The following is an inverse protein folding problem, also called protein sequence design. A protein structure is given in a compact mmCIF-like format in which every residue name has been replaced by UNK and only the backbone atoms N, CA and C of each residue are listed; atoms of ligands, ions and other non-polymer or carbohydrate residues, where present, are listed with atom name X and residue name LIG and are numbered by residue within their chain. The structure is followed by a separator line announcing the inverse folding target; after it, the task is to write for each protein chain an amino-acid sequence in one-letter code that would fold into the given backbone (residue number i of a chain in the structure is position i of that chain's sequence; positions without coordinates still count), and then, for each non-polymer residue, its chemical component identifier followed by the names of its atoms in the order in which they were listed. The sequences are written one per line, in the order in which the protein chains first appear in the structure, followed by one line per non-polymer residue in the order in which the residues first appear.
data_IF_505537884882
#
_entry.id   IF_505537884882
#
_cell.length_a   1.000
_cell.length_b   1.000
_cell.length_c   1.000
_cell.angle_alpha   90.00
_cell.angle_beta   90.00
_cell.angle_gamma   90.00
#
_symmetry.space_group_name_H-M   'P 1'
#
loop_
_entity.id
_entity.type
_entity.pdbx_description
1 polymer ?
#
# COMPACT_ATOMS: atom_id res chain seq x y z
N UNK A 1 30.15 -8.67 26.28
CA UNK A 1 29.67 -7.88 25.61
C UNK A 1 28.99 -8.14 24.52
N UNK A 2 27.93 -8.86 24.56
CA UNK A 2 27.54 -9.47 23.45
C UNK A 2 27.02 -8.31 22.41
N UNK A 3 28.24 -7.99 20.80
CA UNK A 3 27.50 -7.52 19.53
C UNK A 3 26.58 -7.63 19.23
N UNK A 4 25.42 -7.88 19.46
CA UNK A 4 24.26 -7.77 18.50
C UNK A 4 24.53 -7.32 17.59
N UNK A 5 25.41 -7.29 16.01
CA UNK A 5 25.15 -7.28 14.54
C UNK A 5 23.24 -6.93 14.40
N UNK A 6 22.81 -5.20 14.90
CA UNK A 6 21.78 -4.88 13.88
C UNK A 6 21.53 -5.87 12.67
N UNK A 7 20.72 -6.91 12.65
CA UNK A 7 20.23 -7.13 10.91
C UNK A 7 19.74 -6.07 10.51
N UNK A 8 20.39 -4.66 10.08
CA UNK A 8 19.69 -3.86 9.00
C UNK A 8 19.22 -4.45 7.97
N UNK A 9 18.33 -4.79 7.99
CA UNK A 9 17.67 -5.49 6.41
C UNK A 9 17.62 -4.60 5.68
N UNK A 10 18.21 -4.61 4.77
CA UNK A 10 18.27 -3.58 3.66
C UNK A 10 17.21 -3.73 2.82
N UNK A 11 16.06 -2.92 3.63
CA UNK A 11 14.76 -2.63 2.93
C UNK A 11 15.29 -1.53 1.51
N UNK A 12 14.46 -2.34 0.46
CA UNK A 12 14.74 -1.88 -0.85
C UNK A 12 13.69 -0.66 -0.45
N UNK A 13 13.69 0.49 -1.67
CA UNK A 13 13.53 1.89 -1.00
C UNK A 13 12.76 1.90 -2.36
N UNK A 14 12.67 1.39 -3.12
CA UNK A 14 11.84 1.78 -4.92
C UNK A 14 10.54 1.70 -4.37
N UNK A 15 9.85 3.15 -4.97
CA UNK A 15 9.04 3.83 -5.01
C UNK A 15 8.26 3.69 -6.51
N UNK A 16 6.62 3.19 -6.56
CA UNK A 16 5.92 3.34 -7.43
C UNK A 16 4.77 4.45 -6.99
N UNK A 17 5.27 5.14 -8.65
CA UNK A 17 3.38 6.23 -8.21
C UNK A 17 2.07 5.97 -9.78
N UNK A 18 1.14 5.67 -9.28
CA UNK A 18 -0.10 5.36 -10.02
C UNK A 18 -1.27 6.16 -10.09
N UNK A 19 -1.93 6.91 -11.44
CA UNK A 19 -3.43 7.12 -11.10
C UNK A 19 -4.31 6.27 -11.80
N UNK A 20 -5.45 6.22 -12.06
CA UNK A 20 -6.52 6.06 -12.46
C UNK A 20 -6.91 7.05 -13.54
N UNK A 21 -7.65 6.56 -14.74
CA UNK A 21 -7.74 7.81 -15.24
C UNK A 21 -9.56 7.50 -15.72
N UNK A 22 -10.00 8.22 -16.06
CA UNK A 22 -11.46 8.47 -16.52
C UNK A 22 -11.99 7.39 -16.81
N UNK A 23 -11.26 6.64 -17.85
CA UNK A 23 -10.98 5.37 -19.00
C UNK A 23 -11.46 4.12 -18.06
N UNK A 24 -10.95 4.16 -16.85
CA UNK A 24 -10.43 3.12 -16.04
C UNK A 24 -8.98 2.23 -16.22
N UNK A 25 -8.15 2.83 -17.49
CA UNK A 25 -6.95 2.78 -17.19
C UNK A 25 -5.96 3.19 -16.39
N UNK A 26 -4.77 2.45 -15.33
CA UNK A 26 -3.94 2.97 -14.83
C UNK A 26 -2.56 3.64 -15.40
N UNK A 27 -2.44 5.03 -14.74
CA UNK A 27 -0.86 5.33 -15.54
C UNK A 27 -0.14 5.04 -14.13
N UNK A 28 1.17 4.79 -14.62
CA UNK A 28 2.36 4.00 -13.24
C UNK A 28 3.12 3.95 -14.45
N UNK A 29 4.29 4.32 -12.86
CA UNK A 29 5.67 4.52 -13.36
C UNK A 29 6.69 4.42 -12.10
N UNK A 30 8.16 4.99 -12.03
CA UNK A 30 8.95 4.89 -10.99
C UNK A 30 8.92 6.70 -10.50
N UNK A 31 8.79 6.52 -9.09
CA UNK A 31 8.58 7.61 -8.28
C UNK A 31 9.75 8.13 -7.39
N UNK A 32 11.20 6.80 -8.19
CA UNK A 32 12.42 6.82 -7.18
C UNK A 32 12.72 5.89 -6.10
N UNK A 33 13.68 6.03 -5.36
CA UNK A 33 14.61 5.43 -4.61
C UNK A 33 13.97 6.41 -3.10
N UNK A 34 13.47 5.82 -1.83
CA UNK A 34 13.50 6.48 -0.42
C UNK A 34 12.11 6.94 -0.97
N UNK A 35 10.80 5.90 -0.82
CA UNK A 35 9.36 5.81 -0.81
C UNK A 35 8.68 5.79 0.08
N UNK A 36 9.69 6.27 1.27
CA UNK A 36 8.77 6.68 2.36
C UNK A 36 8.15 7.48 2.43
N UNK A 37 6.98 7.59 3.24
CA UNK A 37 5.67 8.72 3.77
C UNK A 37 6.64 10.10 3.68
N UNK A 38 7.50 10.24 4.60
CA UNK A 38 8.26 11.35 4.90
C UNK A 38 8.99 12.31 3.50
N UNK A 39 9.20 11.16 2.42
CA UNK A 39 9.71 11.98 1.49
C UNK A 39 8.65 12.40 0.28
N UNK A 40 7.86 10.80 -0.28
CA UNK A 40 6.92 10.73 -1.18
C UNK A 40 5.68 11.68 -0.76
N UNK A 41 4.63 10.54 0.22
CA UNK A 41 4.03 10.92 0.84
C UNK A 41 3.12 12.13 1.16
N UNK A 42 4.28 13.27 1.85
CA UNK A 42 4.12 14.21 2.27
C UNK A 42 4.04 15.30 1.36
N UNK A 43 5.43 15.07 -0.02
CA UNK A 43 5.02 15.82 -1.36
C UNK A 43 3.52 15.65 -1.85
N UNK A 44 3.29 14.38 -2.46
CA UNK A 44 2.15 14.82 -3.01
C UNK A 44 0.68 15.14 -1.87
N UNK A 45 0.81 15.03 -1.05
CA UNK A 45 0.06 15.48 0.05
C UNK A 45 0.19 17.12 0.00
N UNK A 46 1.16 17.67 0.13
CA UNK A 46 1.70 19.12 0.04
C UNK A 46 1.42 19.41 -1.28
N UNK A 47 1.37 19.29 -2.32
CA UNK A 47 1.97 19.65 -3.69
C UNK A 47 0.61 19.18 -4.76
N UNK A 48 0.31 18.44 -4.66
CA UNK A 48 -0.57 17.40 -5.64
C UNK A 48 -1.73 16.87 -5.20
N UNK A 49 -2.37 17.64 -4.51
CA UNK A 49 -3.68 17.24 -3.94
C UNK A 49 -5.13 17.55 -5.12
N UNK A 50 -4.82 18.75 -5.95
CA UNK A 50 -6.01 19.23 -6.64
C UNK A 50 -5.52 18.13 -8.39
N UNK A 51 -6.49 17.76 -8.93
CA UNK A 51 -6.57 16.69 -10.48
C UNK A 51 -5.85 17.78 -11.07
N UNK A 52 -5.76 18.88 -11.21
CA UNK A 52 -4.35 19.88 -12.48
C UNK A 52 -3.08 19.79 -12.09
N UNK A 53 -2.97 19.81 -10.83
CA UNK A 53 -1.63 19.38 -9.96
C UNK A 53 -1.30 17.93 -10.42
N UNK A 54 -2.08 16.81 -10.34
CA UNK A 54 -1.83 15.63 -10.37
C UNK A 54 -1.74 15.12 -11.89
N UNK A 55 -2.87 16.24 -12.83
CA UNK A 55 -2.32 16.21 -14.48
C UNK A 55 -1.27 16.41 -14.61
N UNK A 56 -0.33 17.94 -14.48
CA UNK A 56 0.72 18.18 -14.42
C UNK A 56 1.88 17.14 -14.24
N UNK A 57 1.65 16.74 -12.68
CA UNK A 57 2.90 15.49 -12.37
C UNK A 57 2.93 14.42 -13.67
N UNK A 58 1.47 14.34 -13.68
CA UNK A 58 1.78 12.65 -14.94
C UNK A 58 2.26 13.46 -15.77
N UNK A 59 2.12 14.02 -16.44
CA UNK A 59 2.70 14.98 -17.70
C UNK A 59 3.99 15.53 -17.69
N UNK A 60 4.40 15.55 -16.55
CA UNK A 60 6.24 15.34 -16.65
C UNK A 60 6.88 14.48 -17.01
N UNK A 61 6.34 13.05 -17.23
CA UNK A 61 6.98 11.77 -16.96
C UNK A 61 7.16 11.26 -15.56
N UNK A 62 8.08 9.96 -15.89
CA UNK A 62 8.64 9.74 -14.07
C UNK A 62 9.33 10.19 -13.76
N UNK A 63 9.75 9.79 -12.51
CA UNK A 63 10.66 10.71 -11.76
C UNK A 63 11.17 9.76 -10.81
N UNK A 64 12.80 10.43 -10.48
CA UNK A 64 13.76 9.83 -9.11
C UNK A 64 13.18 10.71 -8.25
N UNK A 65 12.84 11.87 -8.06
CA UNK A 65 12.21 12.62 -7.20
C UNK A 65 11.28 13.85 -7.66
N UNK A 66 10.00 13.47 -7.00
CA UNK A 66 8.87 14.34 -6.93
C UNK A 66 9.50 15.95 -5.98
N UNK A 67 9.18 16.53 -7.09
CA UNK A 67 9.77 18.03 -6.46
C UNK A 67 8.33 19.13 -6.46
N UNK A 68 8.16 20.43 -6.43
CA UNK A 68 7.13 21.22 -6.23
C UNK A 68 7.19 21.49 -8.21
N UNK A 69 5.47 21.92 -8.50
CA UNK A 69 5.38 22.60 -9.62
C UNK A 69 6.37 23.80 -9.96
N UNK A 70 6.58 23.86 -11.32
CA UNK A 70 7.67 24.71 -12.09
C UNK A 70 8.91 24.33 -11.35
N UNK A 71 9.52 23.22 -10.63
CA UNK A 71 11.19 22.96 -10.48
C UNK A 71 11.52 22.30 -11.29
N UNK A 72 11.36 21.11 -12.16
CA UNK A 72 11.70 21.10 -13.29
C UNK A 72 12.39 21.90 -14.33
N UNK A 73 12.38 23.13 -14.33
CA UNK A 73 13.42 23.84 -15.29
C UNK A 73 14.12 24.41 -14.53
N UNK A 74 14.54 24.03 -13.14
CA UNK A 74 15.95 24.65 -12.54
C UNK A 74 15.56 25.78 -11.34
N UNK A 75 16.80 26.45 -10.61
CA UNK A 75 16.65 27.66 -10.01
C UNK A 75 15.40 27.40 -8.59
N UNK A 76 15.32 25.90 -8.48
CA UNK A 76 15.03 25.52 -7.06
C UNK A 76 16.03 25.24 -6.10
N UNK A 77 15.63 25.05 -5.04
CA UNK A 77 17.15 24.27 -4.06
C UNK A 77 16.46 22.69 -4.22
N UNK A 78 17.62 22.04 -4.35
CA UNK A 78 17.82 20.51 -4.70
C UNK A 78 16.71 20.31 -4.05
N UNK A 79 16.38 19.79 -3.04
CA UNK A 79 15.59 19.19 -2.00
C UNK A 79 14.02 19.42 -2.33
N UNK A 80 13.68 20.60 -2.81
CA UNK A 80 12.19 20.58 -3.54
C UNK A 80 12.29 20.52 -5.04
N UNK A 81 13.34 20.41 -5.65
CA UNK A 81 13.33 20.10 -7.26
C UNK A 81 12.64 18.97 -7.59
N UNK A 82 11.97 19.01 -9.06
CA UNK A 82 12.26 17.30 -9.40
C UNK A 82 13.93 16.54 -10.25
N UNK A 83 13.17 15.67 -9.96
CA UNK A 83 14.41 14.61 -10.55
C UNK A 83 13.89 13.76 -11.59
N UNK A 84 13.93 14.49 -13.12
CA UNK A 84 12.55 13.41 -14.35
C UNK A 84 14.02 12.43 -14.88
N UNK A 85 12.97 11.29 -14.91
CA UNK A 85 13.92 10.41 -15.65
C UNK A 85 13.73 10.73 -17.54
N UNK A 86 12.86 11.37 -17.93
CA UNK A 86 13.02 11.62 -19.31
C UNK A 86 12.05 10.47 -19.98
N UNK A 87 11.58 9.14 -18.79
CA UNK A 87 10.33 8.38 -19.00
C UNK A 87 9.09 8.57 -19.76
N UNK A 88 8.40 8.44 -20.50
CA UNK A 88 6.64 8.44 -19.78
C UNK A 88 6.46 7.71 -19.23
N UNK A 89 5.12 7.55 -18.06
CA UNK A 89 4.60 6.57 -17.38
C UNK A 89 3.63 5.47 -18.51
N UNK A 90 4.08 4.30 -18.12
CA UNK A 90 2.96 3.10 -18.64
C UNK A 90 2.02 3.10 -18.40
N UNK A 91 0.98 2.18 -19.19
CA UNK A 91 -0.24 1.98 -18.80
C UNK A 91 -0.70 0.64 -19.06
N UNK A 92 -1.67 0.22 -17.84
CA UNK A 92 -2.17 -0.89 -17.35
C UNK A 92 -3.59 -0.73 -17.38
N UNK A 93 -4.14 -2.04 -17.48
CA UNK A 93 -5.74 -1.95 -17.84
C UNK A 93 -6.21 -2.42 -16.00
N UNK A 94 -5.46 -2.66 -15.18
CA UNK A 94 -5.77 -3.12 -13.74
C UNK A 94 -4.56 -2.17 -12.25
N UNK A 95 -5.08 -2.09 -11.19
CA UNK A 95 -3.79 -1.70 -10.58
C UNK A 95 -2.99 -2.94 -10.05
N UNK A 96 -3.63 -4.00 -10.30
CA UNK A 96 -2.25 -5.48 -10.42
C UNK A 96 -1.19 -4.83 -11.62
N UNK A 97 -1.40 -4.15 -12.46
CA UNK A 97 -0.24 -3.70 -14.04
C UNK A 97 0.74 -2.82 -13.10
N UNK A 98 0.40 -2.11 -11.88
CA UNK A 98 1.13 -1.61 -11.21
C UNK A 98 2.97 -2.06 -11.17
N UNK A 99 2.89 -3.67 -10.81
CA UNK A 99 4.01 -4.17 -10.26
C UNK A 99 4.63 -5.22 -11.65
N UNK A 100 3.98 -4.37 -12.79
CA UNK A 100 4.28 -5.36 -13.77
C UNK A 100 6.03 -5.21 -14.47
N UNK A 101 6.28 -3.97 -14.13
CA UNK A 101 7.55 -3.30 -14.92
C UNK A 101 9.00 -2.72 -13.88
N UNK A 102 8.37 -3.07 -12.62
CA UNK A 102 9.30 -2.80 -11.58
C UNK A 102 9.61 -3.80 -10.54
N UNK A 103 10.12 -4.49 -10.25
CA UNK A 103 10.67 -5.54 -9.58
C UNK A 103 10.92 -4.92 -8.13
N UNK A 104 10.80 -5.20 -6.93
CA UNK A 104 11.01 -5.01 -5.22
C UNK A 104 10.60 -4.08 -5.26
N UNK A 105 9.59 -3.59 -5.60
CA UNK A 105 8.51 -2.27 -5.34
C UNK A 105 8.50 -2.07 -3.65
N UNK A 106 8.84 -1.48 -2.70
CA UNK A 106 9.14 -1.36 -1.40
C UNK A 106 7.57 -0.54 -0.73
N UNK A 107 7.08 0.45 -2.00
CA UNK A 107 6.28 1.98 -1.66
C UNK A 107 5.52 2.11 -2.71
N UNK A 108 4.08 2.00 -2.46
CA UNK A 108 3.32 2.51 -3.64
C UNK A 108 2.37 4.20 -3.64
N UNK A 109 2.25 4.85 -4.50
CA UNK A 109 1.26 5.75 -4.05
C UNK A 109 0.40 5.50 -5.04
N UNK A 110 -0.99 5.72 -5.20
CA UNK A 110 -2.35 6.02 -6.05
C UNK A 110 -3.16 6.55 -6.10
N UNK A 111 -3.44 7.47 -6.78
CA UNK A 111 -4.47 8.72 -6.98
C UNK A 111 -5.78 7.87 -7.47
N UNK A 112 -6.79 8.12 -7.39
CA UNK A 112 -7.78 7.42 -7.44
C UNK A 112 -8.66 8.30 -8.00
N UNK A 113 -10.28 7.63 -8.69
CA UNK A 113 -11.44 8.15 -9.21
C UNK A 113 -11.86 9.26 -7.76
N UNK A 114 -11.54 8.95 -6.92
CA UNK A 114 -12.28 9.85 -6.02
C UNK A 114 -11.37 11.26 -5.71
N UNK A 115 -10.23 11.52 -6.49
CA UNK A 115 -9.66 12.88 -6.43
C UNK A 115 -8.26 12.31 -4.88
N UNK A 116 -7.88 11.20 -4.70
CA UNK A 116 -7.44 11.37 -3.44
C UNK A 116 -5.91 10.11 -3.50
N UNK A 117 -5.63 10.26 -2.91
CA UNK A 117 -4.31 9.36 -2.57
C UNK A 117 -4.28 8.41 -1.87
N UNK A 118 -3.80 7.50 -2.16
CA UNK A 118 -3.59 5.81 -1.49
C UNK A 118 -2.72 5.89 -1.39
N UNK A 119 -1.96 5.09 0.31
CA UNK A 119 -0.56 4.58 0.09
C UNK A 119 -0.70 3.28 -0.18
N UNK A 120 0.24 2.41 -0.81
CA UNK A 120 -0.12 0.96 -1.03
C UNK A 120 1.06 0.55 -0.60
N UNK A 121 1.02 -0.25 0.43
CA UNK A 121 1.92 -1.46 1.20
C UNK A 121 1.98 -3.06 0.04
N UNK A 122 3.29 -2.93 -0.65
CA UNK A 122 3.71 -4.13 -0.83
C UNK A 122 3.82 -5.18 -0.29
N UNK A 123 3.55 -6.40 -0.60
CA UNK A 123 3.75 -7.38 0.66
C UNK A 123 3.03 -8.95 -0.34
N UNK A 124 2.63 -9.89 0.80
CA UNK A 124 1.97 -11.08 0.57
C UNK A 124 0.78 -10.47 0.15
N UNK A 125 0.04 -9.48 0.95
CA UNK A 125 -1.39 -8.69 0.90
C UNK A 125 -0.70 -7.39 0.25
N UNK A 126 -1.35 -6.82 -0.63
CA UNK A 126 -1.44 -5.19 -1.34
C UNK A 126 -2.15 -4.23 -0.77
N UNK A 127 -2.05 -3.72 0.05
CA UNK A 127 -2.92 -2.79 0.74
C UNK A 127 -3.04 -1.42 0.90
N UNK A 128 -3.94 -0.90 0.76
CA UNK A 128 -4.38 0.26 -0.34
C UNK A 128 -4.93 1.39 0.98
N UNK A 129 -4.34 2.21 1.24
CA UNK A 129 -4.58 2.70 2.67
C UNK A 129 -4.71 4.66 2.23
N UNK A 130 -5.70 4.88 2.36
CA UNK A 130 -5.63 6.58 2.27
C UNK A 130 -4.77 7.27 2.85
N UNK A 131 -3.98 7.90 1.57
CA UNK A 131 -2.41 8.63 2.25
C UNK A 131 -2.25 9.73 4.06
N UNK A 132 -3.54 10.36 3.62
CA UNK A 132 -4.08 11.04 4.91
C UNK A 132 -3.79 10.30 6.46
N UNK A 133 -4.79 8.83 6.44
CA UNK A 133 -4.35 7.61 7.14
C UNK A 133 -3.17 7.47 7.74
N UNK A 134 -2.22 8.02 6.56
CA UNK A 134 -0.83 7.12 7.42
C UNK A 134 -0.75 8.66 7.76
N UNK A 135 -0.49 9.55 7.67
CA UNK A 135 -0.40 11.19 7.63
C UNK A 135 -0.37 11.02 9.18
N UNK A 136 -1.68 10.76 10.01
CA UNK A 136 -2.17 11.22 10.78
C UNK A 136 -1.78 10.02 11.87
N UNK A 137 -1.20 8.86 11.84
CA UNK A 137 -0.37 8.13 12.22
C UNK A 137 0.81 7.83 12.10
N UNK A 138 1.38 8.76 11.84
CA UNK A 138 3.13 9.18 11.73
C UNK A 138 3.70 8.35 13.75
N UNK A 139 4.56 8.04 13.41
CA UNK A 139 5.58 7.84 15.25
C UNK A 139 6.20 9.09 15.45
N UNK A 140 6.84 9.43 16.58
CA UNK A 140 7.27 10.87 16.59
C UNK A 140 8.83 11.11 15.80
N UNK A 141 9.16 9.68 14.84
CA UNK A 141 10.34 10.34 13.47
C UNK A 141 9.62 10.54 12.46
N UNK A 142 8.30 10.54 12.10
CA UNK A 142 7.70 10.77 11.16
C UNK A 142 8.15 9.55 10.01
N UNK A 143 7.35 8.55 10.57
CA UNK A 143 7.75 6.94 9.76
C UNK A 143 6.51 6.29 10.42
N UNK A 144 5.91 5.46 9.29
CA UNK A 144 4.77 4.77 8.93
C UNK A 144 4.86 3.47 9.90
N UNK A 145 5.47 2.90 9.90
CA UNK A 145 5.83 1.36 10.13
C UNK A 145 5.47 0.86 11.38
N UNK A 146 5.11 1.80 12.45
CA UNK A 146 4.41 1.27 13.83
C UNK A 146 3.12 0.86 13.07
N UNK A 147 2.33 2.31 12.56
CA UNK A 147 1.17 2.61 12.28
C UNK A 147 0.55 1.16 10.85
N UNK A 148 1.67 0.82 9.94
CA UNK A 148 1.39 -0.20 9.21
C UNK A 148 1.49 -1.47 9.47
N UNK A 149 2.70 -2.30 10.82
CA UNK A 149 2.22 -2.88 11.56
C UNK A 149 1.10 -3.20 11.95
N UNK A 150 0.22 -2.31 12.90
CA UNK A 150 -1.19 -2.54 13.42
C UNK A 150 -2.07 -2.37 12.60
N UNK A 151 -2.02 -1.98 11.01
CA UNK A 151 -2.76 -2.26 10.03
C UNK A 151 -2.80 -3.60 9.88
N UNK A 152 -1.50 -4.47 9.72
CA UNK A 152 -1.53 -5.95 9.36
C UNK A 152 -2.08 -6.32 10.28
N UNK A 153 -1.92 -6.28 12.00
CA UNK A 153 -2.62 -7.14 12.78
C UNK A 153 -4.70 -7.04 12.89
N UNK A 154 -4.92 -6.15 12.27
CA UNK A 154 -6.12 -5.43 12.23
C UNK A 154 -6.63 -6.26 10.82
N UNK A 155 -6.01 -6.45 9.77
CA UNK A 155 -6.41 -7.04 9.30
C UNK A 155 -6.89 -8.77 9.23
N UNK A 156 -5.76 -9.15 9.44
CA UNK A 156 -5.25 -10.71 10.16
C UNK A 156 -6.54 -11.31 11.38
N UNK A 157 -7.05 -10.02 12.24
CA UNK A 157 -7.62 -10.21 13.25
C UNK A 157 -8.97 -9.97 12.68
N UNK A 158 -9.34 -9.14 11.34
CA UNK A 158 -10.59 -9.14 10.86
C UNK A 158 -10.84 -10.39 9.99
N UNK A 159 -10.06 -11.11 9.03
CA UNK A 159 -10.03 -12.56 8.30
C UNK A 159 -10.33 -13.46 9.56
N UNK A 160 -9.47 -13.50 10.29
CA UNK A 160 -9.17 -14.76 10.99
C UNK A 160 -10.88 -14.94 12.33
N UNK A 161 -11.24 -14.04 12.58
CA UNK A 161 -12.44 -13.48 13.42
C UNK A 161 -13.88 -13.18 12.84
N UNK A 162 -13.33 -12.06 12.41
CA UNK A 162 -15.23 -11.18 11.76
C UNK A 162 -15.61 -12.44 10.40
N UNK A 163 -14.69 -12.19 9.34
CA UNK A 163 -15.09 -13.03 8.25
C UNK A 163 -15.48 -14.83 8.64
N UNK A 164 -14.04 -15.29 9.06
CA UNK A 164 -13.70 -16.43 10.16
C UNK A 164 -14.89 -16.80 10.85
N UNK A 165 -15.74 -16.28 11.71
CA UNK A 165 -16.85 -16.32 12.00
C UNK A 165 -18.22 -15.96 11.39
N UNK A 166 -18.44 -15.47 9.98
CA UNK A 166 -19.77 -14.52 9.80
C UNK A 166 -20.09 -15.09 8.19
N UNK A 167 -18.65 -15.65 7.16
CA UNK A 167 -18.95 -15.88 6.21
C UNK A 167 -18.64 -17.93 5.82
N UNK A 168 -19.71 -18.36 5.70
CA UNK A 168 -20.31 -19.90 5.85
C UNK A 168 -19.20 -20.42 5.01
N UNK A 169 -18.91 -20.22 3.60
CA UNK A 169 -18.25 -20.86 2.64
C UNK A 169 -17.03 -20.81 3.57
N UNK A 170 -16.49 -19.68 3.87
CA UNK A 170 -14.61 -19.67 4.81
C UNK A 170 -14.85 -20.81 6.08
N UNK A 171 -15.86 -20.07 7.18
CA UNK A 171 -15.62 -21.24 7.92
C UNK A 171 -16.00 -22.72 8.09
N UNK A 172 -16.52 -23.15 6.89
CA UNK A 172 -16.61 -24.67 6.27
C UNK A 172 -14.85 -24.83 5.10
N UNK A 173 -14.50 -23.92 5.19
CA UNK A 173 -13.28 -23.94 4.09
C UNK A 173 -12.37 -24.30 5.30
N UNK A 174 -12.17 -23.47 6.27
CA UNK A 174 -11.27 -23.53 7.03
C UNK A 174 -11.50 -25.15 8.33
N UNK A 175 -12.29 -25.36 8.09
CA UNK A 175 -12.61 -26.52 9.24
C UNK A 175 -12.33 -28.01 7.95
N UNK A 176 -12.69 -27.50 6.78
CA UNK A 176 -12.61 -28.97 5.42
C UNK A 176 -11.09 -29.08 5.53
N UNK A 177 -10.20 -27.78 5.74
CA UNK A 177 -8.98 -27.84 5.75
C UNK A 177 -8.01 -28.13 7.20
N UNK A 178 -8.91 -28.90 7.76
CA UNK A 178 -8.56 -28.98 9.56
C UNK A 178 -7.62 -28.12 10.12
N UNK A 179 -8.03 -26.54 9.95
CA UNK A 179 -7.32 -25.36 10.90
C UNK A 179 -8.30 -24.98 11.92
N UNK A 180 -7.65 -24.76 13.14
CA UNK A 180 -7.98 -23.70 14.15
C UNK A 180 -7.87 -22.58 14.30
N UNK A 181 -8.82 -21.79 13.97
CA UNK A 181 -8.44 -20.35 13.96
C UNK A 181 -7.50 -20.09 15.13
N UNK A 182 -7.37 -20.08 16.77
CA UNK A 182 -6.88 -19.72 17.50
C UNK A 182 -5.52 -20.63 17.70
N UNK A 183 -5.19 -21.67 17.22
CA UNK A 183 -4.11 -21.93 17.26
C UNK A 183 -3.19 -21.35 15.96
N UNK A 184 -3.92 -21.03 14.51
CA UNK A 184 -3.20 -20.10 13.59
C UNK A 184 -3.15 -19.07 14.09
N UNK A 185 -4.07 -18.35 15.29
CA UNK A 185 -3.21 -16.88 15.51
C UNK A 185 -2.09 -16.99 16.97
N UNK A 186 -1.75 -18.00 17.52
CA UNK A 186 -1.12 -18.15 18.38
C UNK A 186 0.42 -18.45 17.42
N UNK A 187 0.03 -19.16 16.67
CA UNK A 187 1.64 -19.45 15.48
C UNK A 187 1.81 -18.21 14.94
N UNK A 188 0.77 -17.40 14.80
CA UNK A 188 1.76 -16.39 13.64
C UNK A 188 1.54 -14.87 14.42
N UNK A 189 1.70 -15.09 15.63
CA UNK A 189 1.98 -13.86 16.58
C UNK A 189 3.20 -13.76 16.71
N UNK A 190 3.59 -12.40 16.71
CA UNK A 190 4.72 -11.96 17.01
C UNK A 190 4.49 -10.20 18.00
N UNK A 191 5.27 -10.76 19.45
CA UNK A 191 5.37 -9.54 20.16
C UNK A 191 3.57 -8.92 20.65
N UNK A 192 2.60 -9.60 20.33
CA UNK A 192 1.45 -9.73 20.71
C UNK A 192 0.65 -9.31 19.39
N UNK A 193 1.04 -9.31 18.31
CA UNK A 193 0.62 -9.00 17.00
C UNK A 193 0.69 -9.86 15.87
N UNK A 194 -0.58 -10.10 15.07
CA UNK A 194 -0.48 -11.39 14.26
C UNK A 194 0.25 -10.77 13.09
N UNK A 195 1.17 -11.52 11.97
CA UNK A 195 1.82 -11.12 11.43
C UNK A 195 1.72 -11.87 9.84
N UNK A 196 1.55 -10.98 9.10
CA UNK A 196 0.88 -11.19 7.42
C UNK A 196 2.12 -12.14 7.06
N UNK A 197 3.21 -11.62 7.03
CA UNK A 197 4.88 -12.66 7.00
C UNK A 197 4.11 -14.33 7.22
N UNK A 198 4.41 -14.36 8.54
CA UNK A 198 3.97 -15.70 8.97
C UNK A 198 2.35 -16.60 8.85
N UNK A 199 1.39 -15.47 8.58
CA UNK A 199 0.39 -16.11 7.81
C UNK A 199 0.56 -16.76 6.18
N UNK A 200 1.31 -15.63 5.59
CA UNK A 200 1.87 -16.57 4.49
C UNK A 200 2.29 -17.62 4.31
N UNK A 201 3.35 -17.75 5.01
CA UNK A 201 4.50 -18.80 4.62
C UNK A 201 4.16 -19.70 5.50
N UNK A 202 3.19 -19.83 6.28
CA UNK A 202 2.35 -20.86 7.13
C UNK A 202 1.13 -21.20 6.68
N UNK A 203 0.33 -20.84 5.98
CA UNK A 203 -1.23 -20.42 5.95
C UNK A 203 -1.24 -20.51 4.62
N UNK A 204 -0.73 -20.89 3.78
CA UNK A 204 -1.07 -20.14 1.98
C UNK A 204 -1.98 -20.52 1.55
N UNK A 205 -3.00 -21.59 1.74
CA UNK A 205 -4.17 -22.37 1.46
C UNK A 205 -5.03 -21.01 2.12
N UNK A 206 -4.97 -20.39 3.07
CA UNK A 206 -6.15 -19.62 3.96
C UNK A 206 -5.47 -18.30 3.11
N UNK A 207 -4.41 -18.09 3.00
CA UNK A 207 -4.48 -16.85 2.32
C UNK A 207 -4.51 -17.23 0.76
N UNK A 208 -4.62 -17.57 0.05
CA UNK A 208 -4.97 -17.56 -1.77
C UNK A 208 -6.62 -18.14 -1.59
N UNK A 209 -7.40 -18.24 -0.11
CA UNK A 209 -8.91 -18.07 -0.18
C UNK A 209 -9.48 -16.67 -0.71
N UNK A 210 -8.45 -15.44 -0.41
CA UNK A 210 -8.59 -14.06 -0.42
C UNK A 210 -8.22 -13.71 -1.82
N UNK A 211 -8.93 -12.53 -2.65
CA UNK A 211 -7.21 -11.93 -3.40
C UNK A 211 -6.71 -10.82 -2.51
N UNK A 212 -5.64 -10.83 -2.93
CA UNK A 212 -4.29 -10.59 -2.34
C UNK A 212 -4.26 -8.69 -2.74
N UNK A 213 -5.44 -8.26 -3.17
CA UNK A 213 -5.66 -6.64 -2.72
C UNK A 213 -6.41 -6.52 -1.32
N UNK A 214 -6.75 -5.60 -0.34
CA UNK A 214 -7.05 -5.53 0.84
C UNK A 214 -7.12 -3.47 0.64
N UNK A 215 -8.41 -2.84 1.10
CA UNK A 215 -8.62 -1.77 1.10
C UNK A 215 -9.00 -1.32 2.42
N UNK A 216 -8.11 -0.51 2.67
CA UNK A 216 -8.84 0.10 4.50
C UNK A 216 -9.32 0.68 3.79
N UNK A 217 -10.37 1.33 4.99
CA UNK A 217 -11.57 2.54 4.66
C UNK A 217 -11.25 2.90 6.09
N UNK A 218 -11.17 4.41 5.91
CA UNK A 218 -10.94 4.98 7.35
C UNK A 218 -12.35 6.29 7.49
N UNK A 219 -12.64 6.42 8.83
CA UNK A 219 -13.40 7.35 9.32
C UNK A 219 -12.90 8.91 8.07
N UNK A 220 -14.45 9.43 8.91
CA UNK A 220 -14.48 10.66 7.79
C UNK A 220 -13.41 11.48 7.94
N UNK A 221 -12.62 11.90 8.65
CA UNK A 221 -11.42 12.28 9.62
C UNK A 221 -9.99 11.69 8.87
N UNK A 222 -10.20 10.50 8.68
CA UNK A 222 -8.85 9.80 8.03
C UNK A 222 -8.00 9.86 9.20
N UNK A 223 -8.26 9.85 10.68
CA UNK A 223 -7.71 9.66 11.51
C UNK A 223 -7.84 8.16 11.92
N UNK A 224 -8.97 7.37 11.72
CA UNK A 224 -8.49 5.88 12.38
C UNK A 224 -9.08 5.12 11.47
N UNK A 225 -8.93 3.51 11.25
CA UNK A 225 -9.19 2.59 10.37
C UNK A 225 -10.66 2.42 10.93
N UNK A 226 -12.06 2.34 10.01
CA UNK A 226 -13.14 2.44 10.19
C UNK A 226 -13.70 0.66 9.97
N UNK A 227 -13.06 0.65 8.89
CA UNK A 227 -13.29 -0.59 8.31
C UNK A 227 -12.60 -1.32 7.05
N UNK A 228 -12.32 -2.60 7.04
CA UNK A 228 -11.51 -2.90 5.94
C UNK A 228 -12.02 -4.30 5.14
N UNK A 229 -12.32 -4.42 3.96
CA UNK A 229 -12.81 -4.76 2.55
C UNK A 229 -11.85 -5.60 2.23
N UNK A 230 -11.93 -6.99 2.48
CA UNK A 230 -11.28 -8.23 1.93
C UNK A 230 -12.59 -8.64 1.09
N UNK A 231 -12.02 -9.52 -0.17
CA UNK A 231 -12.38 -10.24 -1.05
C UNK A 231 -11.98 -11.68 -1.52
N UNK A 232 -13.21 -13.17 -1.43
CA UNK A 232 -12.64 -14.08 -1.73
C UNK A 232 -11.90 -14.43 -3.00
N UNK A 233 -10.89 -14.88 -3.29
CA UNK A 233 -9.92 -14.71 -4.81
C UNK A 233 -11.28 -15.54 -5.75
N UNK A 234 -11.44 -14.78 -6.94
CA UNK A 234 -12.14 -14.78 -7.60
C UNK A 234 -11.76 -14.31 -9.40
N UNK A 235 -12.16 -14.69 -10.56
CA UNK A 235 -11.78 -14.38 -11.59
C UNK A 235 -11.92 -13.08 -12.07
N UNK A 236 -12.63 -12.39 -11.53
CA UNK A 236 -13.18 -10.49 -11.99
C UNK A 236 -13.61 -9.68 -10.75
N UNK A 237 -12.53 -8.85 -10.50
CA UNK A 237 -12.99 -7.86 -9.74
C UNK A 237 -12.14 -6.01 -10.03
N UNK A 238 -12.76 -5.65 -10.38
CA UNK A 238 -11.69 -4.37 -10.89
C UNK A 238 -11.82 -3.61 -9.38
N UNK A 239 -10.24 -3.77 -9.16
CA UNK A 239 -9.86 -2.92 -8.21
C UNK A 239 -9.79 -1.65 -8.11
N UNK A 240 -10.51 -0.64 -7.29
CA UNK A 240 -10.64 0.67 -7.28
C UNK A 240 -10.86 1.04 -5.45
N UNK A 241 -11.30 2.60 -5.16
CA UNK A 241 -11.69 3.06 -3.98
C UNK A 241 -12.86 2.51 -3.51
N UNK A 242 -13.41 2.27 -4.29
CA UNK A 242 -14.85 1.88 -3.70
C UNK A 242 -15.22 -0.13 -3.80
N UNK A 243 -14.28 -0.69 -3.38
CA UNK A 243 -14.85 -2.02 -3.58
C UNK A 243 -15.62 -2.91 -2.61
#
# INVERSE_FOLDING_TARGET
MSNKKKEQNNMGDISIIARRLDNGHVQYGWSGNGGYFNVVGRRLLSWYQDPKDVDYLFNLGQTRLIGKKGSEYGDYHWSVSHQLTGDPFWLGNTERCIFDKIAFIDYGYFYDLDHVWYYIVPGPFRIKIHTKLIEENLDEAGYEFNFLRKVEDKILRYVLNNYGKTDRDFIKYIEDEGYDIDDIKREISIDGKLSIIKFYQKYKKIYYYFDDWILIKSNKHNTEIEDIIVKKQGEHHIETCEW
#
